data_IF_117321972010
#
_entry.id   IF_117321972010
#
_cell.length_a   1.000
_cell.length_b   1.000
_cell.length_c   1.000
_cell.angle_alpha   90.00
_cell.angle_beta   90.00
_cell.angle_gamma   90.00
#
_symmetry.space_group_name_H-M   'P 1'
#
loop_
_entity.id
_entity.type
_entity.pdbx_description
1 polymer ?
#
# COMPACT_ATOMS: atom_id res chain seq x y z
N UNK A 1 19.56 16.70 -1.60
CA UNK A 1 19.68 15.25 -1.80
C UNK A 1 20.44 15.00 -2.53
N UNK A 2 21.33 13.97 -2.26
CA UNK A 2 22.40 14.13 -3.31
C UNK A 2 22.17 12.45 -4.33
N UNK A 3 22.12 12.82 -5.94
CA UNK A 3 21.91 11.97 -6.47
C UNK A 3 19.84 11.91 -6.91
N UNK A 4 19.54 12.84 -7.34
CA UNK A 4 17.98 13.26 -7.45
C UNK A 4 17.48 12.37 -8.76
N UNK A 5 18.34 12.80 -9.73
CA UNK A 5 18.47 12.80 -11.04
C UNK A 5 18.14 11.82 -11.72
N UNK A 6 17.99 10.71 -10.80
CA UNK A 6 17.96 9.30 -11.39
C UNK A 6 16.23 8.68 -11.03
N UNK A 7 15.96 9.66 -9.63
CA UNK A 7 14.98 9.72 -9.63
C UNK A 7 14.03 10.17 -10.56
N UNK A 8 14.05 11.69 -10.42
CA UNK A 8 13.32 12.45 -11.74
C UNK A 8 12.85 11.90 -13.10
N UNK A 9 14.39 11.28 -13.67
CA UNK A 9 14.13 10.07 -14.27
C UNK A 9 12.97 8.90 -14.42
N UNK A 10 13.16 8.58 -13.25
CA UNK A 10 12.42 7.34 -13.33
C UNK A 10 10.84 7.70 -13.21
N UNK A 11 11.02 9.09 -12.45
CA UNK A 11 9.14 9.42 -12.57
C UNK A 11 8.81 10.07 -13.63
N UNK A 12 9.40 10.46 -14.33
CA UNK A 12 8.94 11.23 -15.82
C UNK A 12 9.17 9.91 -16.62
N UNK A 13 10.11 8.92 -17.10
CA UNK A 13 9.87 7.97 -17.61
C UNK A 13 9.29 6.74 -17.23
N UNK A 14 8.34 6.59 -16.79
CA UNK A 14 7.83 6.07 -15.39
C UNK A 14 8.54 4.23 -15.33
N UNK A 15 9.36 3.95 -15.58
CA UNK A 15 10.58 2.69 -15.80
C UNK A 15 11.23 3.26 -14.56
N UNK A 16 11.46 1.43 -13.82
CA UNK A 16 12.68 1.46 -13.07
C UNK A 16 13.81 1.37 -13.61
N UNK A 17 15.37 1.94 -13.29
CA UNK A 17 16.51 1.91 -13.74
C UNK A 17 17.30 0.87 -12.96
N UNK A 18 17.41 0.13 -14.28
CA UNK A 18 18.35 -1.35 -13.97
C UNK A 18 19.60 -0.76 -13.97
N UNK A 19 20.57 -0.25 -12.82
CA UNK A 19 22.05 -0.29 -12.09
C UNK A 19 22.72 -1.55 -13.19
N UNK A 20 22.67 -2.84 -13.36
CA UNK A 20 23.56 -4.23 -13.75
C UNK A 20 23.35 -3.53 -14.94
N UNK A 21 22.29 -3.34 -15.96
CA UNK A 21 22.32 -3.11 -17.52
C UNK A 21 22.94 -1.96 -17.77
N UNK A 22 23.12 -0.99 -16.83
CA UNK A 22 24.69 0.28 -17.00
C UNK A 22 25.86 0.46 -16.36
N UNK A 23 25.84 -1.13 -15.77
CA UNK A 23 27.26 -1.82 -15.31
C UNK A 23 28.19 -1.09 -15.97
N UNK A 24 29.75 -0.11 -15.75
CA UNK A 24 30.84 -0.24 -16.43
C UNK A 24 31.50 -1.61 -16.82
N UNK A 25 31.62 -1.58 -17.99
CA UNK A 25 32.60 -2.96 -18.19
C UNK A 25 34.45 -2.09 -18.64
N UNK A 26 35.01 -3.73 -18.56
CA UNK A 26 36.13 -3.35 -18.41
C UNK A 26 36.70 -3.69 -20.24
N UNK A 27 37.32 -1.59 -20.64
CA UNK A 27 37.92 -2.15 -21.83
C UNK A 27 39.08 -3.13 -22.25
N UNK A 28 38.78 -3.39 -23.31
CA UNK A 28 39.98 -4.04 -24.30
C UNK A 28 41.28 -3.46 -24.39
N UNK A 29 42.14 -3.59 -24.17
CA UNK A 29 43.19 -3.19 -24.78
C UNK A 29 43.28 -3.02 -26.21
N UNK A 30 44.19 -1.51 -27.01
CA UNK A 30 43.82 -1.65 -28.61
C UNK A 30 45.44 -1.52 -28.75
N UNK A 31 46.39 -1.41 -27.96
CA UNK A 31 47.49 -1.32 -28.49
C UNK A 31 48.48 -2.93 -28.84
N UNK A 32 49.12 -3.04 -29.92
CA UNK A 32 49.67 -4.22 -30.23
C UNK A 32 50.76 -4.32 -29.57
N UNK A 33 51.48 -3.08 -29.22
CA UNK A 33 53.15 -3.55 -28.61
C UNK A 33 52.63 -3.86 -27.14
N UNK A 34 53.15 -5.42 -26.43
CA UNK A 34 53.01 -5.87 -25.32
C UNK A 34 53.57 -4.72 -24.25
N UNK A 35 54.24 -3.71 -24.58
CA UNK A 35 54.47 -3.05 -23.31
C UNK A 35 53.73 -1.60 -23.16
N UNK A 36 53.43 -1.41 -23.60
CA UNK A 36 52.17 -0.32 -24.41
C UNK A 36 51.02 -1.09 -23.70
N UNK A 37 50.47 -2.13 -23.99
CA UNK A 37 49.21 -2.70 -24.35
C UNK A 37 49.49 -3.33 -22.30
N UNK A 38 50.41 -3.91 -21.84
CA UNK A 38 50.20 -3.64 -20.19
C UNK A 38 49.87 -2.55 -19.50
N UNK A 39 50.66 -1.13 -20.09
CA UNK A 39 50.12 -0.12 -19.06
C UNK A 39 48.77 0.61 -19.53
N UNK A 40 47.98 -0.04 -20.82
CA UNK A 40 46.95 0.49 -21.45
C UNK A 40 46.04 -0.32 -20.81
N UNK A 41 46.17 -1.52 -20.06
CA UNK A 41 45.46 -2.93 -19.42
C UNK A 41 45.19 -1.98 -17.85
N UNK A 42 46.52 -1.59 -17.48
CA UNK A 42 46.61 -1.27 -15.64
C UNK A 42 45.87 -0.13 -16.19
N UNK A 43 45.57 0.76 -16.78
CA UNK A 43 44.86 2.20 -16.70
C UNK A 43 43.40 1.75 -16.79
N UNK A 44 43.15 0.89 -17.65
CA UNK A 44 41.56 0.57 -18.06
C UNK A 44 41.22 -0.65 -16.84
N UNK A 45 42.04 -0.50 -16.08
CA UNK A 45 41.93 -1.54 -15.05
C UNK A 45 41.45 -0.65 -13.26
N UNK A 46 42.15 0.81 -13.15
CA UNK A 46 42.09 2.12 -12.57
C UNK A 46 40.93 2.32 -12.44
N UNK A 47 40.40 2.63 -14.07
CA UNK A 47 39.47 3.66 -14.31
C UNK A 47 37.84 2.66 -14.75
N UNK A 48 38.26 1.20 -14.65
CA UNK A 48 37.05 0.30 -14.38
C UNK A 48 36.58 0.56 -12.41
N UNK A 49 37.43 -0.11 -11.86
CA UNK A 49 37.68 0.04 -10.71
C UNK A 49 36.48 1.82 -10.04
N UNK A 50 37.28 2.34 -10.53
CA UNK A 50 36.58 3.78 -10.46
C UNK A 50 35.24 4.28 -10.81
N UNK A 51 34.73 3.90 -11.90
CA UNK A 51 33.44 3.49 -12.31
C UNK A 51 32.58 2.64 -11.47
N UNK A 52 33.07 1.34 -11.52
CA UNK A 52 32.41 0.40 -10.55
C UNK A 52 31.94 0.85 -9.31
N UNK A 53 32.77 1.53 -8.47
CA UNK A 53 32.81 2.28 -6.75
C UNK A 53 31.61 3.68 -7.15
N UNK A 54 31.89 4.56 -8.26
CA UNK A 54 30.68 4.78 -8.63
C UNK A 54 28.91 4.86 -8.71
N UNK A 55 29.18 3.45 -9.64
CA UNK A 55 28.08 3.17 -10.09
C UNK A 55 27.23 1.89 -8.76
N UNK A 56 28.48 1.49 -7.67
CA UNK A 56 27.48 1.03 -6.79
C UNK A 56 27.17 1.56 -5.77
N UNK A 57 27.96 3.34 -5.83
CA UNK A 57 27.79 4.27 -4.91
C UNK A 57 26.41 4.81 -5.38
N UNK A 58 25.93 5.03 -6.55
CA UNK A 58 24.59 5.27 -7.63
C UNK A 58 23.46 4.49 -7.14
N UNK A 59 23.89 3.72 -6.91
CA UNK A 59 22.99 2.87 -6.99
C UNK A 59 22.04 2.26 -5.53
N UNK A 60 22.92 2.35 -4.55
CA UNK A 60 22.82 2.62 -3.14
C UNK A 60 22.27 4.37 -2.71
N UNK A 61 22.45 5.14 -3.55
CA UNK A 61 21.43 6.40 -3.10
C UNK A 61 20.63 6.34 -3.67
N UNK A 62 20.22 5.61 -5.10
CA UNK A 62 19.19 5.30 -5.44
C UNK A 62 17.45 4.29 -5.10
N UNK A 63 18.49 3.35 -4.01
CA UNK A 63 17.73 2.87 -3.18
C UNK A 63 17.44 3.41 -1.55
N UNK A 64 17.96 4.31 -1.52
CA UNK A 64 17.55 5.50 -0.18
C UNK A 64 16.46 6.76 -0.79
N UNK A 65 16.64 7.50 -1.80
CA UNK A 65 16.17 8.11 -2.53
C UNK A 65 14.75 7.54 -3.34
N UNK A 66 14.79 6.14 -3.18
CA UNK A 66 13.03 5.39 -3.48
C UNK A 66 12.02 5.67 -1.89
N UNK A 67 13.07 5.48 -0.97
CA UNK A 67 12.18 5.55 0.16
C UNK A 67 12.09 6.79 0.54
N UNK A 68 12.61 7.33 0.31
CA UNK A 68 12.38 9.15 0.62
C UNK A 68 11.57 9.83 -0.51
N UNK A 69 11.12 9.39 -1.95
CA UNK A 69 10.06 9.81 -2.64
C UNK A 69 9.02 9.19 -2.19
N UNK A 70 8.84 8.07 -2.02
CA UNK A 70 7.56 7.15 -1.71
C UNK A 70 7.15 8.04 0.07
N UNK A 71 7.90 8.29 0.83
CA UNK A 71 6.99 8.84 1.80
C UNK A 71 6.58 10.65 1.33
N UNK A 72 7.08 10.62 0.36
CA UNK A 72 6.54 12.58 -0.10
C UNK A 72 5.83 12.31 -0.59
N UNK A 73 5.60 10.95 -1.95
CA UNK A 73 4.50 10.78 -2.31
C UNK A 73 2.65 10.88 -1.13
N UNK A 74 3.75 10.14 -0.03
CA UNK A 74 2.21 9.99 0.75
C UNK A 74 1.67 10.95 1.65
N UNK A 75 2.72 12.14 1.77
CA UNK A 75 2.67 12.86 2.56
C UNK A 75 2.54 14.22 1.85
N UNK A 76 2.52 14.49 0.63
CA UNK A 76 2.07 15.21 0.11
C UNK A 76 0.75 15.35 -1.33
N UNK A 77 0.74 14.04 -2.17
CA UNK A 77 -0.51 13.79 -2.72
C UNK A 77 -1.67 12.58 -2.68
N UNK A 78 -1.44 12.06 -1.18
CA UNK A 78 -2.09 10.92 -1.03
C UNK A 78 -3.25 12.11 0.18
N UNK A 79 -4.38 11.55 0.06
CA UNK A 79 -5.93 12.06 0.44
C UNK A 79 -5.65 11.01 1.02
N UNK A 80 -6.24 11.50 2.68
CA UNK A 80 -6.50 10.48 3.89
C UNK A 80 -7.91 9.46 3.48
N UNK A 81 -8.68 10.13 2.08
CA UNK A 81 -9.29 8.68 1.52
C UNK A 81 -8.59 7.48 1.14
N UNK A 82 -7.82 8.13 0.05
CA UNK A 82 -6.37 7.44 -0.68
C UNK A 82 -5.99 6.91 0.47
N UNK A 83 -5.44 7.02 1.80
CA UNK A 83 -4.73 6.21 2.29
C UNK A 83 -5.56 4.88 2.84
N UNK A 84 -6.23 5.16 3.26
CA UNK A 84 -7.52 4.33 3.58
C UNK A 84 -7.57 3.15 2.63
N UNK A 85 -7.89 3.57 1.52
CA UNK A 85 -8.06 2.57 0.04
C UNK A 85 -6.28 2.20 0.06
N UNK A 86 -5.58 2.44 0.17
CA UNK A 86 -4.33 2.04 -0.08
C UNK A 86 -3.94 0.99 0.90
N UNK A 87 -4.36 1.36 2.05
CA UNK A 87 -3.69 0.24 3.65
C UNK A 87 -4.90 -0.74 3.69
N UNK A 88 -5.65 -0.86 2.76
CA UNK A 88 -6.90 -1.77 2.83
C UNK A 88 -6.83 -2.99 1.79
N UNK A 89 -5.65 -2.41 1.21
CA UNK A 89 -5.05 -3.90 -0.03
C UNK A 89 -3.63 -4.66 0.56
N UNK A 90 -3.85 -5.55 0.56
CA UNK A 90 -3.23 -6.98 1.29
C UNK A 90 -1.61 -6.92 1.13
N UNK A 91 -1.52 -5.90 -0.31
CA UNK A 91 0.04 -5.97 -0.48
C UNK A 91 0.78 -4.65 0.09
N UNK A 92 -0.35 -3.81 0.82
CA UNK A 92 0.12 -2.26 0.99
C UNK A 92 1.62 -1.91 1.74
N UNK A 93 2.00 -3.21 2.21
CA UNK A 93 3.34 -3.20 2.72
C UNK A 93 4.69 -3.51 2.28
N UNK A 94 4.47 -4.45 1.16
CA UNK A 94 5.58 -4.90 0.42
C UNK A 94 5.59 -4.66 -1.42
N UNK A 95 4.44 -4.52 -1.65
CA UNK A 95 5.11 -3.54 -2.94
C UNK A 95 4.66 -2.32 -3.44
N UNK A 96 4.25 -1.53 -2.52
CA UNK A 96 4.10 -0.30 -2.26
C UNK A 96 5.54 0.68 -2.24
N UNK A 97 7.20 -0.19 -1.90
CA UNK A 97 7.65 0.21 -1.48
C UNK A 97 8.44 1.05 -3.16
N UNK A 98 8.08 0.26 -4.11
CA UNK A 98 8.59 1.26 -5.52
C UNK A 98 7.11 2.83 -5.76
N UNK A 99 7.76 3.71 -5.65
CA UNK A 99 6.90 4.83 -6.12
C UNK A 99 6.27 4.60 -7.17
N UNK A 100 6.86 4.20 -8.46
CA UNK A 100 6.22 4.16 -9.51
C UNK A 100 4.71 3.16 -9.64
N UNK A 101 4.80 1.98 -8.86
CA UNK A 101 3.83 1.09 -8.40
C UNK A 101 2.56 2.21 -7.80
N UNK A 102 3.16 2.80 -6.31
CA UNK A 102 2.53 3.68 -5.51
C UNK A 102 1.72 4.67 -6.80
N UNK A 103 2.67 5.42 -7.80
CA UNK A 103 2.31 6.41 -8.18
C UNK A 103 0.94 5.60 -9.24
N UNK A 104 1.13 5.01 -9.88
CA UNK A 104 -0.20 3.89 -10.90
C UNK A 104 -1.40 3.49 -9.82
N UNK A 105 -1.29 2.85 -8.71
CA UNK A 105 -2.12 2.82 -7.91
C UNK A 105 -3.09 3.82 -7.43
N UNK A 106 -2.18 4.79 -7.26
CA UNK A 106 -3.26 6.68 -6.72
C UNK A 106 -3.97 6.86 -7.56
N UNK A 107 -3.24 6.70 -8.66
CA UNK A 107 -4.18 6.94 -10.04
C UNK A 107 -5.15 6.17 -10.64
N UNK A 108 -5.23 4.78 -10.49
CA UNK A 108 -6.47 4.38 -10.38
C UNK A 108 -7.21 4.17 -9.23
N UNK A 109 -6.82 4.93 -8.19
CA UNK A 109 -8.03 5.41 -7.06
C UNK A 109 -8.49 6.36 -7.06
N UNK A 110 -8.01 7.70 -7.84
CA UNK A 110 -8.10 8.98 -8.48
C UNK A 110 -9.21 8.80 -9.47
N UNK A 111 -9.27 7.87 -10.47
CA UNK A 111 -9.76 7.71 -11.97
C UNK A 111 -11.04 7.13 -11.21
N UNK A 112 -11.30 6.10 -10.22
CA UNK A 112 -12.19 5.36 -10.15
C UNK A 112 -13.14 6.32 -9.44
N UNK A 113 -12.47 7.20 -8.27
CA UNK A 113 -13.48 8.45 -7.58
C UNK A 113 -13.74 9.51 -8.26
N UNK A 114 -13.38 9.54 -9.44
CA UNK A 114 -14.28 10.82 -10.31
C UNK A 114 -15.00 10.06 -11.39
N UNK A 115 -14.66 9.16 -11.92
CA UNK A 115 -15.76 8.62 -12.88
C UNK A 115 -17.37 7.39 -12.14
N UNK A 116 -16.96 7.67 -10.47
CA UNK A 116 -18.10 6.72 -9.61
C UNK A 116 -18.46 7.90 -8.67
N UNK A 117 -19.10 9.12 -8.90
CA UNK A 117 -19.47 9.69 -7.84
C UNK A 117 -20.81 9.12 -7.78
N UNK A 118 -21.03 7.91 -7.20
CA UNK A 118 -22.28 7.96 -7.32
C UNK A 118 -22.22 7.62 -5.60
N UNK A 119 -23.30 8.66 -4.49
CA UNK A 119 -23.26 8.39 -3.39
C UNK A 119 -23.45 7.53 -2.28
N UNK A 120 -23.74 6.09 -3.15
CA UNK A 120 -23.88 4.99 -2.18
C UNK A 120 -23.15 4.11 -2.74
N UNK A 121 -22.13 4.33 -3.82
CA UNK A 121 -21.12 3.07 -4.03
C UNK A 121 -20.06 3.01 -3.02
N UNK A 122 -19.49 4.35 -2.70
CA UNK A 122 -18.66 4.14 -1.40
C UNK A 122 -19.32 3.13 -0.36
N UNK A 123 -20.15 3.13 0.12
CA UNK A 123 -20.85 2.42 1.18
C UNK A 123 -21.16 0.96 0.72
N UNK A 124 -21.48 0.61 -0.61
CA UNK A 124 -21.37 -1.16 -1.17
C UNK A 124 -20.57 -1.21 -1.19
N UNK A 125 -19.14 -0.72 -1.77
CA UNK A 125 -17.96 -1.16 -1.97
C UNK A 125 -16.97 -1.52 -0.59
N UNK A 126 -17.10 -0.71 0.44
CA UNK A 126 -17.21 -1.26 1.78
C UNK A 126 -17.97 -2.65 2.16
N UNK A 127 -18.94 -2.65 1.97
CA UNK A 127 -19.79 -3.56 2.29
C UNK A 127 -19.51 -5.16 1.40
N UNK A 128 -19.19 -4.86 0.29
CA UNK A 128 -18.20 -6.02 -0.34
C UNK A 128 -17.24 -6.32 -0.24
N UNK A 129 -16.14 -5.41 0.30
CA UNK A 129 -15.03 -5.64 0.75
C UNK A 129 -14.62 -5.97 1.82
N UNK A 130 -15.86 -5.74 2.78
CA UNK A 130 -15.57 -6.60 4.32
C UNK A 130 -16.43 -8.10 4.27
N UNK A 131 -17.55 -8.77 3.59
CA UNK A 131 -18.01 -9.72 3.24
C UNK A 131 -17.25 -10.35 2.56
N UNK A 132 -16.19 -9.73 1.74
CA UNK A 132 -15.63 -10.98 0.72
C UNK A 132 -14.38 -11.08 1.42
N UNK A 133 -13.65 -10.50 2.59
CA UNK A 133 -12.61 -10.44 3.16
C UNK A 133 -12.27 -12.19 3.73
N UNK A 134 -10.65 -12.62 3.13
CA UNK A 134 -9.80 -13.82 3.47
C UNK A 134 -8.89 -13.89 3.80
N UNK A 135 -8.39 -14.63 4.98
CA UNK A 135 -6.80 -14.34 4.99
C UNK A 135 -6.06 -14.57 3.73
N UNK A 136 -5.42 -13.67 3.32
CA UNK A 136 -4.42 -14.63 2.34
C UNK A 136 -3.60 -15.88 2.21
N UNK A 137 -3.07 -16.36 1.43
CA UNK A 137 -2.15 -17.78 1.32
C UNK A 137 -0.72 -17.41 2.19
N UNK A 138 -0.18 -16.39 2.16
CA UNK A 138 0.69 -15.74 2.75
C UNK A 138 0.81 -14.90 3.67
N UNK A 139 -0.35 -14.58 3.99
CA UNK A 139 -1.02 -13.62 5.49
C UNK A 139 -0.84 -14.04 6.22
N UNK A 140 0.25 -13.31 7.54
CA UNK A 140 -0.18 -13.26 8.78
C UNK A 140 -1.31 -13.16 9.61
N UNK A 141 -1.53 -13.96 10.66
CA UNK A 141 -3.13 -14.12 11.18
C UNK A 141 -3.35 -12.67 11.80
N UNK A 142 -2.45 -12.29 12.22
CA UNK A 142 -2.30 -10.99 12.99
C UNK A 142 -2.72 -9.69 12.06
N UNK A 143 -1.72 -9.47 10.78
CA UNK A 143 -2.31 -8.68 10.08
C UNK A 143 -3.77 -9.07 9.56
N UNK A 144 -3.99 -9.73 9.10
CA UNK A 144 -5.68 -10.32 8.90
C UNK A 144 -6.44 -9.63 9.80
N UNK A 145 -6.26 -9.81 10.76
CA UNK A 145 -7.08 -9.70 11.97
C UNK A 145 -7.23 -7.76 12.25
N UNK A 146 -5.94 -7.30 11.56
CA UNK A 146 -6.06 -5.66 11.93
C UNK A 146 -6.79 -5.10 10.62
N UNK A 147 -6.60 -5.84 9.55
CA UNK A 147 -7.00 -5.24 8.11
C UNK A 147 -8.69 -5.72 8.40
N UNK A 148 -8.90 -6.78 9.20
CA UNK A 148 -10.98 -7.06 9.15
C UNK A 148 -11.29 -5.97 10.38
N UNK A 149 -10.28 -5.57 11.80
CA UNK A 149 -11.47 -4.81 12.71
C UNK A 149 -11.04 -3.05 11.83
N UNK A 150 -10.28 -2.85 11.15
CA UNK A 150 -10.26 -1.32 10.37
C UNK A 150 -11.24 -1.43 9.14
N UNK A 151 -11.70 -2.80 8.64
CA UNK A 151 -12.70 -2.81 7.32
C UNK A 151 -13.92 -2.61 8.68
N UNK A 152 -14.08 -2.94 9.36
CA UNK A 152 -15.21 -3.51 10.44
C UNK A 152 -15.53 -2.01 10.77
N UNK A 153 -14.57 -1.05 11.50
CA UNK A 153 -14.56 0.27 11.74
C UNK A 153 -15.01 1.50 10.77
N UNK A 154 -14.32 1.06 9.65
CA UNK A 154 -14.81 1.73 8.33
C UNK A 154 -16.67 1.49 7.92
N UNK A 155 -16.94 0.31 8.31
CA UNK A 155 -18.77 -0.12 7.98
C UNK A 155 -19.40 0.45 8.77
N UNK A 156 -19.11 0.63 10.49
CA UNK A 156 -19.26 0.95 11.67
C UNK A 156 -19.54 3.14 11.40
N UNK A 157 -18.57 2.96 11.00
CA UNK A 157 -19.07 4.91 10.37
C UNK A 157 -19.36 4.87 9.54
N UNK A 158 -19.81 4.59 8.62
CA UNK A 158 -20.30 4.68 7.48
C UNK A 158 -22.00 4.37 7.92
N UNK A 159 -22.29 3.43 8.52
CA UNK A 159 -23.78 3.11 8.99
C UNK A 159 -24.50 4.21 10.26
N UNK A 160 -23.42 4.29 10.84
CA UNK A 160 -23.98 5.58 11.81
C UNK A 160 -24.35 4.31 12.98
N UNK A 161 -23.71 4.88 14.47
CA UNK A 161 -23.93 4.59 15.76
C UNK A 161 -26.03 4.90 15.25
N UNK A 162 -26.31 5.47 14.92
CA UNK A 162 -27.99 5.68 15.19
C UNK A 162 -28.71 4.57 14.44
N UNK A 163 -27.86 4.18 13.48
CA UNK A 163 -29.11 3.45 12.64
C UNK A 163 -28.64 1.88 13.38
N UNK A 164 -27.43 1.44 13.71
CA UNK A 164 -27.64 0.22 14.68
C UNK A 164 -28.30 0.09 15.95
N UNK A 165 -28.58 1.47 16.57
CA UNK A 165 -29.07 1.54 17.86
C UNK A 165 -30.52 0.72 17.48
N UNK A 166 -31.13 1.39 16.11
CA UNK A 166 -32.30 1.43 15.60
C UNK A 166 -32.61 0.30 15.35
N UNK A 167 -31.85 0.04 14.66
CA UNK A 167 -31.40 -1.53 14.14
C UNK A 167 -31.91 -2.66 15.38
N UNK A 168 -31.16 -2.34 16.94
CA UNK A 168 -31.41 -2.77 17.92
C UNK A 168 -33.09 -3.47 18.44
N UNK A 169 -33.53 -2.27 18.20
CA UNK A 169 -34.52 -1.92 19.08
C UNK A 169 -36.04 -2.80 18.33
N UNK A 170 -35.76 -3.09 16.57
CA UNK A 170 -36.30 -4.10 16.20
C UNK A 170 -36.27 -5.26 16.30
N UNK A 171 -34.75 -5.68 16.80
CA UNK A 171 -35.05 -7.15 17.05
C UNK A 171 -35.48 -7.77 17.95
N UNK A 172 -35.69 -9.44 18.13
CA UNK A 172 -36.18 -10.15 19.23
C UNK A 172 -35.25 -10.04 20.34
N UNK A 173 -34.26 -10.12 20.44
CA UNK A 173 -33.81 -10.27 21.64
C UNK A 173 -33.41 -9.08 22.44
N UNK A 174 -33.94 -7.57 21.74
CA UNK A 174 -34.31 -6.46 22.44
C UNK A 174 -35.70 -6.68 22.79
N UNK A 175 -36.44 -7.05 22.13
CA UNK A 175 -37.49 -7.37 22.98
C UNK A 175 -37.93 -8.00 24.00
N UNK A 176 -37.10 -8.73 23.82
CA UNK A 176 -37.05 -9.96 25.40
C UNK A 176 -36.12 -9.42 26.55
N UNK A 177 -35.54 -8.06 26.30
CA UNK A 177 -35.05 -7.72 27.66
C UNK A 177 -36.11 -6.76 28.52
N UNK A 178 -36.21 -7.13 29.62
CA UNK A 178 -37.25 -5.95 30.47
C UNK A 178 -37.20 -5.19 30.20
N UNK A 179 -38.37 -4.32 30.16
CA UNK A 179 -38.32 -2.64 29.82
C UNK A 179 -38.60 -1.92 30.60
N UNK A 180 -37.92 -2.48 32.79
CA UNK A 180 -37.48 -2.11 33.54
C UNK A 180 -36.14 -2.05 33.94
N UNK A 181 -35.34 -2.99 33.08
CA UNK A 181 -33.81 -2.90 32.46
C UNK A 181 -32.88 -1.91 31.74
N UNK A 182 -33.56 -0.55 31.99
CA UNK A 182 -33.07 0.04 31.05
C UNK A 182 -30.72 -0.18 30.72
N UNK A 183 -30.55 -0.31 32.18
CA UNK A 183 -29.17 -1.01 31.55
C UNK A 183 -29.09 -1.61 30.91
N UNK A 184 -29.07 -3.17 30.54
CA UNK A 184 -29.37 -4.41 29.77
C UNK A 184 -29.92 -3.35 28.44
N UNK A 185 -30.55 -2.90 28.22
CA UNK A 185 -31.05 -2.25 26.80
C UNK A 185 -30.21 -1.60 26.51
N UNK A 186 -29.58 -0.24 27.14
CA UNK A 186 -28.29 -0.03 26.57
C UNK A 186 -27.01 -0.55 26.58
N UNK A 187 -26.86 -1.32 27.35
CA UNK A 187 -25.62 -2.37 26.56
C UNK A 187 -25.76 -2.88 25.66
N UNK A 188 -27.39 -3.71 24.83
CA UNK A 188 -27.38 -4.33 23.71
C UNK A 188 -27.31 -3.19 22.29
N UNK A 189 -28.00 -2.27 22.64
CA UNK A 189 -27.73 -0.95 22.07
C UNK A 189 -26.23 -1.07 21.33
N UNK A 190 -25.00 -0.78 22.65
CA UNK A 190 -23.83 -0.15 22.24
C UNK A 190 -23.14 -1.58 21.52
N UNK A 191 -23.35 -2.83 22.12
CA UNK A 191 -23.27 -4.05 21.73
C UNK A 191 -23.46 -4.63 20.05
N UNK A 192 -24.52 -3.98 19.74
CA UNK A 192 -25.10 -4.41 18.52
C UNK A 192 -24.22 -4.99 16.93
N UNK A 193 -23.49 -3.57 16.81
CA UNK A 193 -22.85 -3.20 15.73
C UNK A 193 -21.87 -3.98 15.30
N UNK A 194 -21.17 -4.96 16.19
CA UNK A 194 -20.00 -6.06 16.63
C UNK A 194 -20.77 -6.86 15.90
N UNK A 195 -22.01 -7.54 16.97
CA UNK A 195 -22.87 -8.70 16.43
C UNK A 195 -23.33 -8.52 14.84
N UNK A 196 -24.03 -7.86 14.31
CA UNK A 196 -24.47 -7.57 13.27
C UNK A 196 -23.36 -7.92 12.07
N UNK A 197 -22.38 -6.87 12.38
CA UNK A 197 -20.83 -7.54 11.41
C UNK A 197 -20.68 -8.57 11.25
N UNK A 198 -20.24 -9.52 12.66
CA UNK A 198 -20.10 -10.54 12.52
C UNK A 198 -20.83 -11.97 12.25
N UNK A 199 -22.45 -11.58 12.54
CA UNK A 199 -22.83 -12.92 11.77
C UNK A 199 -23.34 -12.20 10.32
N UNK A 200 -23.51 -11.14 9.61
CA UNK A 200 -23.02 -10.67 8.31
C UNK A 200 -21.58 -11.28 7.50
N UNK A 201 -20.90 -11.32 8.13
CA UNK A 201 -19.55 -11.97 7.94
C UNK A 201 -19.68 -13.29 8.19
N UNK A 202 -19.81 -13.82 9.05
CA UNK A 202 -20.16 -15.52 9.23
C UNK A 202 -21.07 -16.31 7.81
N UNK A 203 -22.13 -15.24 7.57
CA UNK A 203 -23.11 -15.88 6.53
C UNK A 203 -22.76 -15.45 4.89
N UNK A 204 -21.52 -14.99 4.70
CA UNK A 204 -20.69 -14.80 3.80
C UNK A 204 -19.55 -15.48 3.53
N UNK A 205 -19.38 -16.39 4.68
CA UNK A 205 -18.00 -16.94 4.26
C UNK A 205 -18.61 -18.61 4.19
N UNK A 206 -18.51 -18.53 2.69
CA UNK A 206 -18.39 -20.10 1.94
C UNK A 206 -16.80 -20.27 1.36
#
# INVERSE_FOLDING_TARGET
MKCSKDMVKLICDGKSINFNAIAPRLNAPTQSEAVARETEMTQNKILYSAKLDKNMQRSAYFKTNKRTVKSNIMLKFVTKTIDIKLRGEADCTTTLEDPIELLNRIEQFMKKSADAEYDFLDFWEANQKFFAMKQGTTENLMHFKERFLTQAEVLQDLYGVAWFQNFAVKTKAYAAIASTDTAAQDKFKDDISEAVLATGFLCNCD
#
